data_IF_127694829200
#
_entry.id   IF_127694829200
#
_cell.length_a   1.000
_cell.length_b   1.000
_cell.length_c   1.000
_cell.angle_alpha   90.00
_cell.angle_beta   90.00
_cell.angle_gamma   90.00
#
_symmetry.space_group_name_H-M   'P 1'
#
loop_
_entity.id
_entity.type
_entity.pdbx_description
1 polymer ?
#
# COMPACT_ATOMS: atom_id res chain seq x y z
N UNK A 1 7.38 14.10 22.87
CA UNK A 1 6.32 14.89 22.82
C UNK A 1 7.31 16.16 23.59
N UNK A 2 7.09 17.67 23.25
CA UNK A 2 7.43 18.86 23.51
C UNK A 2 6.46 19.74 24.04
N UNK A 3 6.60 20.50 25.35
CA UNK A 3 5.93 21.44 25.43
C UNK A 3 6.00 22.90 25.31
N UNK A 4 5.59 23.34 24.48
CA UNK A 4 5.99 24.98 24.08
C UNK A 4 4.93 26.05 24.93
N UNK A 5 6.25 27.04 25.43
CA UNK A 5 5.05 28.16 26.27
C UNK A 5 3.90 28.89 25.08
N UNK A 6 3.10 29.22 25.18
CA UNK A 6 2.02 29.90 24.44
C UNK A 6 2.20 31.26 24.88
N UNK A 7 2.54 31.80 23.51
CA UNK A 7 2.89 33.37 23.90
C UNK A 7 1.92 34.46 23.93
N UNK A 8 1.05 33.92 24.00
CA UNK A 8 -0.53 34.64 24.05
C UNK A 8 -0.99 34.48 25.52
N UNK A 9 -0.95 33.74 26.00
CA UNK A 9 -1.40 33.21 27.28
C UNK A 9 -0.30 32.65 28.27
N UNK A 10 0.86 32.18 28.18
CA UNK A 10 2.21 31.63 29.20
C UNK A 10 1.95 30.55 29.55
N UNK A 11 0.67 29.60 29.19
CA UNK A 11 0.63 28.23 29.45
C UNK A 11 1.44 27.58 28.47
N UNK A 12 1.70 26.27 28.86
CA UNK A 12 2.53 25.29 28.35
C UNK A 12 1.37 24.19 27.52
N UNK A 13 1.47 24.21 26.14
CA UNK A 13 0.55 23.59 24.90
C UNK A 13 1.49 22.73 24.93
N UNK A 14 1.18 21.69 24.19
CA UNK A 14 2.12 20.22 22.98
C UNK A 14 2.16 21.21 21.62
N UNK A 15 3.45 21.12 21.56
CA UNK A 15 3.99 21.40 20.42
C UNK A 15 3.27 20.71 19.07
N UNK A 16 2.36 19.87 19.14
CA UNK A 16 1.12 19.19 18.16
C UNK A 16 -0.02 19.75 18.05
N UNK A 17 -0.05 20.62 19.33
CA UNK A 17 -1.63 21.15 19.18
C UNK A 17 -1.72 22.39 18.27
N UNK A 18 -3.15 22.74 17.37
CA UNK A 18 -3.20 23.47 16.55
C UNK A 18 -3.39 25.10 16.97
N UNK A 19 -4.05 24.43 18.71
CA UNK A 19 -4.71 25.68 18.93
C UNK A 19 -4.67 25.39 20.33
N UNK A 20 -4.55 26.74 21.19
CA UNK A 20 -4.08 26.64 22.60
C UNK A 20 -5.28 25.86 23.45
N UNK A 21 -5.12 25.55 24.25
CA UNK A 21 -6.26 24.48 25.25
C UNK A 21 -6.45 25.82 26.27
N UNK A 22 -5.75 27.08 26.42
CA UNK A 22 -5.63 28.19 27.94
C UNK A 22 -6.20 29.19 27.01
N UNK A 23 -6.33 29.78 26.26
CA UNK A 23 -6.75 31.09 25.01
C UNK A 23 -7.06 30.78 24.29
N UNK A 24 -7.40 29.70 23.28
CA UNK A 24 -7.83 29.45 21.49
C UNK A 24 -7.11 30.20 20.90
N UNK A 25 -6.17 30.71 20.76
CA UNK A 25 -4.76 31.46 19.89
C UNK A 25 -3.79 29.91 18.87
N UNK A 26 -4.14 30.48 17.57
CA UNK A 26 -3.12 29.41 16.65
C UNK A 26 -1.87 29.00 17.08
N UNK A 27 -1.27 28.19 17.38
CA UNK A 27 -0.12 27.40 18.25
C UNK A 27 0.74 27.62 16.75
N UNK A 28 1.25 28.60 16.40
CA UNK A 28 2.41 28.99 15.27
C UNK A 28 3.94 28.09 15.33
N UNK A 29 3.76 26.58 15.00
CA UNK A 29 4.89 25.75 14.65
C UNK A 29 5.78 26.23 14.03
N UNK A 30 7.42 27.27 14.78
CA UNK A 30 8.23 27.25 14.43
C UNK A 30 8.69 26.62 14.25
N UNK A 31 8.72 25.59 13.17
CA UNK A 31 9.53 24.33 12.35
C UNK A 31 11.35 24.68 12.52
N UNK A 32 11.89 23.66 13.06
CA UNK A 32 13.41 23.90 13.02
C UNK A 32 13.51 23.63 11.74
N UNK A 33 13.90 24.59 10.84
CA UNK A 33 14.28 24.66 9.68
C UNK A 33 15.90 23.29 9.94
N UNK A 34 15.53 22.19 9.45
CA UNK A 34 16.56 21.47 9.18
C UNK A 34 17.63 22.24 8.43
N UNK A 35 18.60 22.45 8.65
CA UNK A 35 19.47 22.97 7.72
C UNK A 35 20.16 22.10 6.55
N UNK A 36 20.08 21.96 5.54
CA UNK A 36 20.37 21.10 4.36
C UNK A 36 21.93 20.92 3.86
N UNK A 37 22.17 19.92 4.33
CA UNK A 37 23.18 20.04 4.19
C UNK A 37 24.03 20.38 2.67
N UNK A 38 25.35 20.83 2.50
CA UNK A 38 25.68 21.20 0.82
C UNK A 38 25.73 20.18 -0.02
N UNK A 39 25.67 18.88 0.71
CA UNK A 39 26.72 17.79 -0.79
C UNK A 39 25.56 17.50 -1.84
N UNK A 40 24.27 17.90 -1.41
CA UNK A 40 23.10 17.82 -2.78
C UNK A 40 23.33 18.71 -4.42
N UNK A 41 23.50 20.10 -3.93
CA UNK A 41 23.24 20.66 -5.17
C UNK A 41 23.88 20.52 -5.78
N UNK A 42 25.08 20.20 -5.75
CA UNK A 42 26.05 20.55 -7.19
C UNK A 42 26.03 19.50 -8.09
N UNK A 43 25.09 18.14 -8.10
CA UNK A 43 24.97 17.28 -8.91
C UNK A 43 23.76 17.87 -9.76
N UNK A 44 22.64 17.88 -9.16
CA UNK A 44 21.85 18.74 -10.10
C UNK A 44 22.27 19.65 -11.30
N UNK A 45 22.87 20.65 -11.17
CA UNK A 45 23.39 21.67 -11.67
C UNK A 45 24.54 21.59 -12.56
N UNK A 46 25.35 20.23 -12.61
CA UNK A 46 26.44 19.28 -13.51
C UNK A 46 25.43 18.83 -14.53
N UNK A 47 24.08 18.16 -13.78
CA UNK A 47 22.96 17.29 -14.84
C UNK A 47 22.60 18.57 -16.22
N UNK A 48 22.14 19.57 -15.44
CA UNK A 48 21.64 20.40 -16.20
C UNK A 48 22.53 20.77 -17.27
N UNK A 49 23.11 21.47 -16.90
CA UNK A 49 24.50 21.83 -17.93
C UNK A 49 24.62 20.91 -18.97
N UNK A 50 24.41 19.23 -18.52
CA UNK A 50 25.19 18.42 -19.05
C UNK A 50 23.97 18.35 -20.43
N UNK A 51 22.85 18.34 -20.02
CA UNK A 51 21.64 18.28 -20.63
C UNK A 51 21.33 19.74 -21.44
N UNK A 52 22.00 20.25 -22.09
CA UNK A 52 21.52 22.00 -22.01
C UNK A 52 22.92 22.15 -23.07
N UNK A 53 23.86 21.77 -23.22
CA UNK A 53 25.22 22.35 -24.07
C UNK A 53 25.97 20.82 -24.85
N UNK A 54 25.71 19.58 -24.47
CA UNK A 54 25.52 18.29 -25.13
C UNK A 54 24.82 17.99 -26.53
N UNK A 55 24.50 19.30 -27.01
CA UNK A 55 23.75 18.96 -28.68
C UNK A 55 25.04 18.65 -29.51
N UNK A 56 25.24 17.47 -30.04
CA UNK A 56 26.15 17.60 -30.99
C UNK A 56 25.61 16.17 -31.86
N UNK A 57 25.15 16.53 -33.10
CA UNK A 57 24.89 15.77 -34.11
C UNK A 57 25.85 14.30 -34.93
N UNK A 58 25.25 13.37 -34.72
CA UNK A 58 26.02 12.50 -34.82
C UNK A 58 24.93 11.13 -35.51
N UNK A 59 24.46 10.94 -36.63
CA UNK A 59 23.69 9.96 -37.20
C UNK A 59 24.64 8.51 -37.12
N UNK A 60 23.05 7.67 -36.71
CA UNK A 60 23.52 6.48 -36.61
C UNK A 60 22.45 5.74 -36.88
N UNK A 61 22.28 4.52 -37.73
CA UNK A 61 21.09 4.14 -38.85
C UNK A 61 20.75 3.26 -37.57
N UNK A 62 19.40 3.35 -37.52
CA UNK A 62 18.34 2.47 -36.32
C UNK A 62 18.96 0.91 -36.72
N UNK A 63 19.51 0.35 -35.64
CA UNK A 63 19.19 -1.10 -35.28
C UNK A 63 17.74 -1.35 -35.12
N UNK A 64 16.64 -2.53 -36.05
CA UNK A 64 15.57 -2.56 -35.63
C UNK A 64 15.72 -3.12 -34.05
N UNK A 65 15.22 -2.74 -32.95
CA UNK A 65 14.68 -3.16 -31.88
C UNK A 65 14.09 -4.06 -32.30
N UNK A 66 13.98 -5.09 -31.48
CA UNK A 66 12.82 -6.11 -31.69
C UNK A 66 11.63 -6.08 -31.18
N UNK A 67 10.61 -5.85 -31.47
CA UNK A 67 9.24 -5.44 -30.85
C UNK A 67 8.96 -5.73 -29.89
N UNK A 68 8.89 -4.47 -28.57
CA UNK A 68 8.12 -4.58 -27.38
C UNK A 68 6.61 -5.24 -27.63
N UNK A 69 6.52 -6.40 -28.38
CA UNK A 69 4.91 -6.58 -27.66
C UNK A 69 5.43 -6.23 -26.11
N UNK A 70 4.39 -5.05 -25.39
CA UNK A 70 4.38 -5.20 -23.95
C UNK A 70 3.79 -4.19 -23.97
N UNK A 71 2.86 -3.46 -24.70
CA UNK A 71 2.30 -2.35 -24.68
C UNK A 71 0.37 -2.38 -24.26
N UNK A 72 -0.04 -2.42 -22.77
CA UNK A 72 -1.46 -2.65 -23.02
C UNK A 72 -1.93 -3.76 -22.35
N UNK A 73 -1.44 -4.04 -21.21
CA UNK A 73 -2.75 -4.72 -20.21
C UNK A 73 -4.30 -3.57 -20.50
N UNK A 74 -4.91 -3.89 -21.61
CA UNK A 74 -6.31 -4.59 -22.12
C UNK A 74 -6.66 -5.45 -21.05
N UNK A 75 -8.02 -5.36 -20.05
CA UNK A 75 -7.94 -5.96 -19.13
C UNK A 75 -8.43 -7.64 -19.98
N UNK A 76 -7.63 -8.21 -19.19
CA UNK A 76 -7.49 -9.30 -19.96
C UNK A 76 -8.87 -10.15 -20.06
N UNK A 77 -9.51 -10.05 -21.21
CA UNK A 77 -10.98 -10.47 -20.96
C UNK A 77 -11.09 -12.41 -20.65
N UNK A 78 -10.34 -12.75 -19.54
CA UNK A 78 -10.66 -14.10 -18.99
C UNK A 78 -11.99 -14.91 -19.49
N UNK A 79 -11.72 -15.94 -19.53
CA UNK A 79 -12.90 -16.71 -20.24
C UNK A 79 -13.92 -16.62 -18.74
N UNK A 80 -15.37 -16.73 -18.75
CA UNK A 80 -16.05 -16.84 -17.07
C UNK A 80 -15.41 -17.91 -16.66
N UNK A 81 -14.89 -19.41 -17.16
CA UNK A 81 -14.78 -20.00 -16.69
C UNK A 81 -13.21 -20.45 -16.25
N UNK A 82 -12.38 -19.91 -16.83
CA UNK A 82 -11.03 -19.67 -16.28
C UNK A 82 -10.56 -19.13 -14.99
N UNK A 83 -10.75 -20.28 -13.64
CA UNK A 83 -10.02 -19.01 -12.72
C UNK A 83 -8.91 -18.77 -12.40
N UNK A 84 -7.91 -19.65 -13.23
CA UNK A 84 -6.65 -19.37 -13.51
C UNK A 84 -6.49 -17.55 -13.67
N UNK A 85 -6.82 -17.53 -14.12
CA UNK A 85 -7.01 -15.85 -15.23
C UNK A 85 -7.74 -15.02 -14.55
N UNK A 86 -9.22 -15.38 -13.77
CA UNK A 86 -9.90 -14.37 -13.34
C UNK A 86 -8.92 -14.26 -11.82
N UNK A 87 -8.56 -15.33 -11.51
CA UNK A 87 -8.02 -15.44 -9.72
C UNK A 87 -6.97 -14.37 -9.89
N UNK A 88 -5.71 -14.84 -10.93
CA UNK A 88 -4.87 -13.57 -11.02
C UNK A 88 -4.70 -12.20 -11.20
N UNK A 89 -5.74 -12.01 -12.30
CA UNK A 89 -6.17 -10.97 -12.27
C UNK A 89 -7.19 -9.95 -11.06
N UNK A 90 -7.56 -10.63 -10.32
CA UNK A 90 -8.28 -10.08 -8.91
C UNK A 90 -7.60 -10.43 -7.71
N UNK A 91 -6.21 -10.64 -7.47
CA UNK A 91 -5.57 -10.86 -6.65
C UNK A 91 -4.88 -9.47 -6.18
N UNK A 92 -4.96 -8.46 -7.09
CA UNK A 92 -4.57 -7.18 -6.72
C UNK A 92 -5.51 -6.27 -5.80
N UNK A 93 -6.80 -6.54 -6.53
CA UNK A 93 -8.32 -5.87 -6.10
C UNK A 93 -8.37 -6.64 -4.81
N UNK A 94 -8.05 -8.01 -4.73
CA UNK A 94 -8.60 -8.63 -3.18
C UNK A 94 -7.47 -7.74 -2.37
N UNK A 95 -6.18 -8.13 -2.58
CA UNK A 95 -4.93 -7.25 -1.77
C UNK A 95 -5.38 -5.48 -1.04
N UNK A 96 -6.60 -5.06 -2.02
CA UNK A 96 -6.87 -3.61 -1.92
C UNK A 96 -8.28 -3.59 -1.41
N UNK A 97 -9.06 -4.25 -1.70
CA UNK A 97 -10.60 -4.41 -0.81
C UNK A 97 -10.53 -5.23 0.31
N UNK A 98 -9.85 -6.57 0.30
CA UNK A 98 -10.24 -7.17 1.45
C UNK A 98 -9.42 -7.12 2.72
N UNK A 99 -8.15 -6.28 2.43
CA UNK A 99 -7.52 -5.62 3.28
C UNK A 99 -8.11 -5.68 5.06
N UNK A 100 -8.66 -4.55 4.85
CA UNK A 100 -9.41 -4.08 5.74
C UNK A 100 -9.94 -4.62 6.34
N UNK A 101 -10.60 -5.40 5.80
CA UNK A 101 -12.09 -6.37 6.17
C UNK A 101 -11.54 -7.72 6.96
N UNK A 102 -10.42 -8.24 6.64
CA UNK A 102 -9.68 -8.76 7.44
C UNK A 102 -9.65 -8.50 8.81
N UNK A 103 -8.55 -7.13 8.44
CA UNK A 103 -7.90 -6.24 9.55
C UNK A 103 -9.15 -6.33 10.76
N UNK A 104 -10.23 -6.37 10.13
CA UNK A 104 -11.51 -5.87 11.75
C UNK A 104 -11.93 -7.09 11.88
N UNK A 105 -11.84 -8.59 11.80
CA UNK A 105 -11.34 -9.83 12.04
C UNK A 105 -10.87 -9.84 13.36
N UNK A 106 -9.65 -9.32 14.11
CA UNK A 106 -8.83 -9.07 14.78
C UNK A 106 -9.66 -8.75 16.06
N UNK A 107 -10.02 -9.25 17.24
CA UNK A 107 -10.30 -9.27 18.52
C UNK A 107 -9.91 -7.99 19.41
N UNK A 108 -8.22 -8.26 19.04
CA UNK A 108 -7.26 -7.32 19.52
C UNK A 108 -6.31 -6.71 18.39
N UNK A 109 -5.10 -6.81 18.93
CA UNK A 109 -3.93 -6.24 17.47
C UNK A 109 -3.92 -7.01 16.50
N UNK A 110 -3.83 -6.83 15.00
CA UNK A 110 -3.05 -7.77 14.28
C UNK A 110 -1.74 -7.17 13.85
N UNK A 111 -0.82 -8.10 13.33
CA UNK A 111 0.28 -7.19 12.04
C UNK A 111 0.67 -8.35 11.05
N UNK A 112 0.74 -7.39 9.62
CA UNK A 112 0.65 -7.96 8.44
C UNK A 112 2.48 -8.64 8.67
N UNK A 113 2.50 -9.48 7.84
CA UNK A 113 3.80 -10.02 7.95
C UNK A 113 4.08 -10.59 6.35
N UNK A 114 3.57 -10.41 5.10
CA UNK A 114 3.79 -10.01 3.79
C UNK A 114 4.70 -8.71 3.97
N UNK A 115 5.87 -9.29 2.73
CA UNK A 115 6.65 -7.87 2.26
C UNK A 115 6.30 -6.55 1.51
N UNK A 116 7.15 -5.61 1.33
CA UNK A 116 6.36 -4.47 1.02
C UNK A 116 5.80 -4.72 -0.49
N UNK A 117 6.04 -5.69 -1.13
CA UNK A 117 5.68 -5.85 -2.68
C UNK A 117 5.04 -7.28 -2.67
N UNK A 118 4.72 -7.48 -1.45
CA UNK A 118 4.11 -9.25 -1.73
C UNK A 118 3.10 -9.26 -1.46
N UNK A 119 2.34 -10.30 -2.46
CA UNK A 119 0.95 -10.33 -2.19
C UNK A 119 0.48 -10.58 -1.01
N UNK A 120 -0.58 -10.18 -0.79
CA UNK A 120 -1.08 -10.63 0.75
C UNK A 120 -1.84 -11.97 0.51
N UNK A 121 -2.28 -12.07 -0.73
CA UNK A 121 -3.18 -13.74 -0.95
C UNK A 121 -2.48 -14.28 -2.01
N UNK A 122 -2.24 -15.34 -1.11
CA UNK A 122 -1.49 -16.85 -1.88
C UNK A 122 -2.07 -18.13 -2.82
N UNK A 123 -3.47 -18.13 -2.54
CA UNK A 123 -3.89 -18.72 -3.32
C UNK A 123 -5.91 -18.08 -3.53
N UNK A 124 -6.81 -18.52 -4.32
CA UNK A 124 -7.88 -18.61 -4.54
C UNK A 124 -8.70 -19.82 -5.04
N UNK A 125 -9.62 -20.24 -5.40
CA UNK A 125 -10.29 -20.93 -5.19
C UNK A 125 -11.73 -20.32 -5.82
N UNK A 126 -12.68 -21.21 -5.91
CA UNK A 126 -14.46 -20.45 -6.61
C UNK A 126 -14.75 -20.89 -5.51
N UNK A 127 -15.70 -19.70 -4.94
CA UNK A 127 -17.05 -19.84 -4.20
C UNK A 127 -18.26 -20.48 -5.06
N UNK A 128 -18.77 -20.10 -6.19
CA UNK A 128 -19.39 -19.76 -6.61
C UNK A 128 -19.11 -19.63 -8.24
N UNK A 129 -19.23 -20.49 -8.89
CA UNK A 129 -18.38 -20.52 -10.84
C UNK A 129 -19.27 -20.02 -11.47
N UNK A 130 -21.19 -19.93 -10.92
CA UNK A 130 -21.99 -19.26 -11.81
C UNK A 130 -22.13 -17.91 -11.45
N UNK A 131 -21.88 -17.64 -10.16
CA UNK A 131 -22.20 -16.31 -10.12
C UNK A 131 -21.02 -15.33 -10.37
N UNK A 132 -19.60 -16.25 -10.65
CA UNK A 132 -18.40 -15.46 -10.68
C UNK A 132 -17.74 -14.79 -9.41
N UNK A 133 -18.12 -15.81 -7.98
CA UNK A 133 -17.55 -14.90 -7.03
C UNK A 133 -16.05 -16.12 -6.66
N UNK A 134 -14.94 -15.40 -6.30
CA UNK A 134 -13.45 -16.11 -6.19
C UNK A 134 -13.17 -16.03 -4.50
N UNK A 135 -13.47 -16.97 -3.56
CA UNK A 135 -12.48 -16.61 -2.69
C UNK A 135 -11.06 -16.35 -3.09
N UNK A 136 -9.99 -15.81 -2.49
CA UNK A 136 -9.02 -15.50 -1.92
C UNK A 136 -8.42 -16.13 -0.90
N UNK A 137 -7.05 -16.73 -0.38
CA UNK A 137 -6.65 -16.50 0.97
C UNK A 137 -5.28 -16.73 1.19
N UNK A 138 -5.34 -15.90 1.89
CA UNK A 138 -3.76 -15.93 2.59
C UNK A 138 -3.05 -16.13 3.69
N UNK A 139 -2.34 -16.65 4.70
CA UNK A 139 -1.79 -16.48 5.73
C UNK A 139 -0.88 -15.78 6.67
N UNK A 140 -0.77 -14.36 5.41
CA UNK A 140 0.50 -13.87 6.07
C UNK A 140 0.42 -12.19 6.81
N UNK A 141 -1.07 -12.95 7.90
CA UNK A 141 -1.15 -12.14 9.04
C UNK A 141 -1.29 -12.77 10.23
N UNK A 142 -1.23 -12.30 10.99
CA UNK A 142 -1.03 -12.59 12.39
C UNK A 142 -2.54 -12.11 13.92
N UNK A 143 -2.99 -12.60 14.15
CA UNK A 143 -3.88 -11.86 14.93
C UNK A 143 -3.32 -12.11 16.98
N UNK A 144 -3.63 -11.12 17.46
CA UNK A 144 -3.15 -10.77 18.67
C UNK A 144 -4.44 -11.99 19.62
N UNK A 145 -3.83 -12.72 20.51
CA UNK A 145 -4.59 -13.25 21.69
C UNK A 145 -5.03 -12.64 22.96
N UNK A 146 -5.66 -12.62 23.57
CA UNK A 146 -5.60 -12.35 24.89
C UNK A 146 -4.37 -12.26 25.98
N UNK A 147 -3.64 -12.73 25.85
CA UNK A 147 -2.64 -13.05 26.60
C UNK A 147 -1.40 -11.89 25.96
N UNK A 148 -1.75 -11.05 25.00
CA UNK A 148 -0.90 -10.79 23.95
C UNK A 148 0.46 -11.58 23.21
N UNK A 149 -0.19 -12.73 23.07
CA UNK A 149 0.93 -13.61 21.53
C UNK A 149 0.41 -13.50 20.28
N UNK A 150 1.05 -13.08 19.45
CA UNK A 150 0.53 -12.81 17.68
C UNK A 150 0.87 -14.43 18.10
N UNK A 151 -0.63 -14.76 17.00
CA UNK A 151 -0.74 -16.47 16.20
C UNK A 151 -0.88 -15.94 14.58
N UNK A 152 -0.70 -16.80 13.89
CA UNK A 152 -0.90 -16.93 12.41
C UNK A 152 -1.89 -17.41 11.98
N UNK A 153 -2.34 -16.45 11.00
CA UNK A 153 -4.49 -17.04 11.16
C UNK A 153 -3.96 -17.31 9.59
N UNK A 154 -4.66 -18.30 8.88
CA UNK A 154 -5.09 -18.24 8.05
C UNK A 154 -6.74 -17.64 7.79
N UNK A 155 -6.51 -16.64 6.34
CA UNK A 155 -8.08 -15.96 6.29
C UNK A 155 -8.08 -15.84 4.70
N UNK A 156 -9.54 -15.90 4.49
CA UNK A 156 -10.15 -16.10 3.09
C UNK A 156 -11.65 -15.34 3.17
N UNK A 157 -11.44 -13.99 2.11
CA UNK A 157 -12.20 -13.35 1.61
C UNK A 157 -13.15 -13.52 0.16
N UNK A 158 -14.36 -13.39 0.58
CA UNK A 158 -14.93 -13.78 -0.82
C UNK A 158 -15.34 -12.92 -1.59
N UNK A 159 -14.47 -11.95 -3.00
CA UNK A 159 -14.64 -11.23 -3.56
C UNK A 159 -15.79 -11.61 -4.96
N UNK A 160 -16.76 -10.59 -5.27
CA UNK A 160 -17.62 -10.83 -6.62
C UNK A 160 -17.35 -11.05 -7.71
N UNK A 161 -17.59 -11.11 -8.67
CA UNK A 161 -16.97 -10.90 -10.03
C UNK A 161 -16.24 -9.82 -10.63
N UNK A 162 -16.81 -8.49 -9.69
CA UNK A 162 -16.44 -6.89 -10.48
C UNK A 162 -15.17 -6.76 -9.94
N UNK A 163 -14.65 -7.57 -9.23
CA UNK A 163 -13.48 -7.54 -8.20
C UNK A 163 -13.16 -6.51 -7.29
N UNK A 164 -14.22 -5.98 -6.72
CA UNK A 164 -14.69 -4.81 -5.89
C UNK A 164 -15.83 -5.00 -4.76
N UNK A 165 -16.54 -5.72 -4.73
CA UNK A 165 -17.62 -6.25 -3.57
C UNK A 165 -17.14 -7.10 -3.08
N UNK A 166 -16.76 -7.08 -1.43
CA UNK A 166 -16.44 -8.19 -0.52
C UNK A 166 -17.84 -8.63 0.14
N UNK A 167 -18.09 -10.21 -0.09
CA UNK A 167 -19.30 -10.23 -0.10
C UNK A 167 -19.47 -11.07 1.64
N UNK A 168 -17.88 -12.08 1.83
CA UNK A 168 -17.68 -12.15 2.99
C UNK A 168 -16.21 -12.30 3.70
N UNK A 169 -16.08 -12.27 4.63
CA UNK A 169 -14.62 -12.52 5.24
C UNK A 169 -14.66 -13.44 6.90
N UNK A 170 -13.35 -14.16 6.41
CA UNK A 170 -13.58 -15.45 7.73
C UNK A 170 -12.26 -15.23 7.95
N UNK A 171 -11.40 -15.66 9.06
CA UNK A 171 -10.02 -16.04 9.66
C UNK A 171 -9.85 -17.08 10.77
N UNK A 172 -9.35 -18.38 10.13
CA UNK A 172 -8.81 -19.45 11.17
C UNK A 172 -7.41 -19.15 11.88
N UNK A 173 -7.04 -19.85 12.64
CA UNK A 173 -5.68 -19.99 12.97
C UNK A 173 -5.38 -21.28 12.60
N UNK A 174 -3.89 -20.84 11.74
CA UNK A 174 -3.32 -22.03 11.13
C UNK A 174 -2.47 -21.21 10.32
N UNK A 175 -2.05 -22.23 9.14
CA UNK A 175 -1.13 -21.83 8.18
C UNK A 175 -1.41 -22.67 7.13
N UNK A 176 -1.60 -21.88 5.76
CA UNK A 176 -1.51 -22.77 4.55
C UNK A 176 -1.20 -23.63 4.20
N UNK A 177 -1.50 -24.73 4.30
CA UNK A 177 -0.28 -25.78 3.72
C UNK A 177 -0.94 -26.19 2.35
#
# INVERSE_FOLDING_TARGET
MALITCKECGKDVSDKAKTCAGCGAPVKLSIPKKKAHPALVGIVALGIIYFAFGGGKGGASKPAAPSAEGSRASAASCAAADLTCLGNAGVSAASVYCRREVEKLAKYDFKWTDGFLESKFDRFRWKDKNSGVITYLGDKVQFQNGFGAFTTVTYECDLAKDNKTVLDVRAKEGRLN
#
